data_IF_610819580433
#
_entry.id   IF_610819580433
#
_cell.length_a   1.000
_cell.length_b   1.000
_cell.length_c   1.000
_cell.angle_alpha   90.00
_cell.angle_beta   90.00
_cell.angle_gamma   90.00
#
_symmetry.space_group_name_H-M   'P 1'
#
loop_
_entity.id
_entity.type
_entity.pdbx_description
1 polymer ?
#
# COMPACT_ATOMS: atom_id res chain seq x y z
N UNK A 1 66.84 -15.98 15.81
CA UNK A 1 66.03 -15.64 14.71
C UNK A 1 64.42 -16.33 14.34
N UNK A 2 64.15 -17.19 14.76
CA UNK A 2 63.12 -18.33 14.39
C UNK A 2 61.93 -17.76 15.36
N UNK A 3 62.43 -17.39 16.39
CA UNK A 3 61.07 -16.85 17.62
C UNK A 3 60.80 -15.96 17.21
N UNK A 4 61.11 -14.77 16.04
CA UNK A 4 60.32 -13.20 15.67
C UNK A 4 59.48 -13.77 14.24
N UNK A 5 60.10 -14.57 13.42
CA UNK A 5 59.14 -15.07 12.37
C UNK A 5 58.22 -15.78 12.34
N UNK A 6 58.03 -16.68 13.94
CA UNK A 6 56.39 -17.26 14.33
C UNK A 6 55.69 -15.77 15.03
N UNK A 7 56.01 -15.31 15.17
CA UNK A 7 55.33 -14.00 15.76
C UNK A 7 54.42 -12.75 14.65
N UNK A 8 55.15 -13.00 13.49
CA UNK A 8 54.59 -12.18 12.40
C UNK A 8 53.59 -13.32 11.20
N UNK A 9 53.78 -14.33 11.29
CA UNK A 9 52.62 -14.69 10.75
C UNK A 9 51.73 -15.18 11.41
N UNK A 10 51.52 -15.65 12.68
CA UNK A 10 50.57 -15.13 13.81
C UNK A 10 49.80 -13.76 13.69
N UNK A 11 50.27 -12.70 13.47
CA UNK A 11 49.97 -11.75 13.25
C UNK A 11 48.87 -11.36 12.05
N UNK A 12 49.63 -11.83 11.20
CA UNK A 12 49.39 -11.93 9.58
C UNK A 12 47.55 -12.49 9.41
N UNK A 13 47.89 -13.85 10.38
CA UNK A 13 46.33 -14.62 9.78
C UNK A 13 45.11 -13.97 11.02
N UNK A 14 45.49 -13.18 12.24
CA UNK A 14 44.49 -12.77 12.52
C UNK A 14 43.78 -11.44 11.70
N UNK A 15 44.65 -10.96 10.82
CA UNK A 15 44.44 -9.90 10.22
C UNK A 15 43.50 -10.33 8.55
N UNK A 16 43.78 -11.18 8.55
CA UNK A 16 43.13 -11.94 7.51
C UNK A 16 41.91 -12.39 7.72
N UNK A 17 41.25 -12.73 9.14
CA UNK A 17 40.33 -13.32 9.89
C UNK A 17 39.27 -12.40 9.95
N UNK A 18 39.43 -10.87 10.22
CA UNK A 18 38.64 -9.89 10.34
C UNK A 18 38.35 -9.49 8.77
N UNK A 19 38.72 -9.26 7.92
CA UNK A 19 38.02 -8.70 6.26
C UNK A 19 37.02 -10.10 6.08
N UNK A 20 36.63 -11.20 6.32
CA UNK A 20 35.08 -12.20 6.33
C UNK A 20 34.19 -11.85 6.94
N UNK A 21 34.12 -10.52 7.83
CA UNK A 21 32.68 -10.40 8.01
C UNK A 21 31.88 -9.36 7.68
N UNK A 22 31.57 -9.52 6.28
CA UNK A 22 30.48 -8.59 5.94
C UNK A 22 29.77 -8.81 4.63
N UNK A 23 29.75 -10.13 4.66
CA UNK A 23 28.00 -11.12 3.99
C UNK A 23 27.33 -11.88 5.03
N UNK A 24 26.65 -10.47 4.93
CA UNK A 24 24.94 -10.45 6.07
C UNK A 24 24.64 -12.22 5.33
N UNK A 25 24.67 -13.22 6.09
CA UNK A 25 24.44 -14.50 5.57
C UNK A 25 22.93 -14.15 5.69
N UNK A 26 22.08 -14.45 4.44
CA UNK A 26 20.64 -14.41 4.30
C UNK A 26 19.85 -14.96 5.37
N UNK A 27 19.31 -14.64 5.98
CA UNK A 27 18.31 -15.57 7.14
C UNK A 27 17.39 -16.23 6.21
N UNK A 28 17.57 -17.74 6.79
CA UNK A 28 16.42 -18.47 6.44
C UNK A 28 14.60 -18.30 6.48
N UNK A 29 14.53 -17.42 7.38
CA UNK A 29 13.75 -17.00 7.85
C UNK A 29 12.24 -16.62 6.89
N UNK A 30 11.17 -16.47 6.86
CA UNK A 30 10.40 -16.37 5.62
C UNK A 30 9.74 -15.12 6.25
N UNK A 31 9.42 -14.51 6.13
CA UNK A 31 8.37 -12.83 6.14
C UNK A 31 7.47 -13.06 5.35
N UNK A 32 6.08 -13.23 6.62
CA UNK A 32 4.71 -13.53 5.60
C UNK A 32 4.22 -11.69 5.44
N UNK A 33 4.30 -11.70 4.61
CA UNK A 33 3.93 -9.84 4.08
C UNK A 33 2.31 -10.07 3.55
N UNK A 34 1.01 -9.27 3.93
CA UNK A 34 0.32 -8.81 3.26
C UNK A 34 -0.04 -7.94 2.54
N UNK A 35 -0.39 -7.60 1.70
CA UNK A 35 -1.03 -6.87 0.82
C UNK A 35 -2.37 -6.76 0.02
N UNK A 36 -2.82 -5.56 -0.12
CA UNK A 36 -4.54 -4.96 -0.71
C UNK A 36 -3.97 -4.73 -2.10
N UNK A 37 -4.92 -5.57 -3.14
CA UNK A 37 -4.88 -4.91 -4.80
C UNK A 37 -4.95 -3.32 -4.80
N UNK A 38 -4.07 -2.63 -5.41
CA UNK A 38 -4.18 -1.59 -5.10
C UNK A 38 -2.71 -0.75 -4.89
N UNK A 39 -2.51 0.20 -4.39
CA UNK A 39 -1.90 1.40 -4.50
C UNK A 39 -0.66 0.97 -3.23
N UNK A 40 -1.68 0.87 -2.05
CA UNK A 40 -0.45 0.24 -0.65
C UNK A 40 0.29 -0.72 -1.00
N UNK A 41 0.04 -1.90 -2.17
CA UNK A 41 1.30 -2.66 -2.47
C UNK A 41 2.13 -2.27 -3.55
N UNK A 42 1.83 -1.38 -4.36
CA UNK A 42 3.04 -0.94 -5.61
C UNK A 42 4.27 -1.23 -5.33
N UNK A 43 4.18 -0.07 -3.73
CA UNK A 43 6.14 -0.20 -3.29
C UNK A 43 6.41 -1.64 -2.89
N UNK A 44 5.77 -2.70 -2.77
CA UNK A 44 6.65 -3.88 -2.83
C UNK A 44 6.46 -4.97 -3.37
N UNK A 45 6.04 -5.25 -4.14
CA UNK A 45 6.69 -5.55 -5.73
C UNK A 45 7.56 -6.14 -5.83
N UNK A 46 8.15 -5.21 -5.98
CA UNK A 46 10.50 -5.90 -6.15
C UNK A 46 10.57 -6.60 -5.35
N UNK A 47 10.21 -6.82 -3.80
CA UNK A 47 10.78 -7.41 -2.86
C UNK A 47 10.31 -9.01 -3.42
N UNK A 48 9.78 -9.16 -4.48
CA UNK A 48 9.65 -10.63 -5.39
C UNK A 48 10.54 -10.92 -5.64
N UNK A 49 10.94 -9.81 -7.03
CA UNK A 49 12.24 -9.60 -8.24
C UNK A 49 13.45 -10.05 -7.53
N UNK A 50 13.41 -9.17 -6.00
CA UNK A 50 14.75 -9.44 -5.18
C UNK A 50 14.59 -10.60 -5.14
N UNK A 51 13.93 -11.22 -4.41
CA UNK A 51 13.68 -12.78 -4.30
C UNK A 51 14.21 -13.35 -5.34
N UNK A 52 13.69 -13.42 -6.33
CA UNK A 52 14.02 -14.84 -6.93
C UNK A 52 15.08 -14.47 -7.91
N UNK A 53 15.80 -13.09 -7.54
CA UNK A 53 17.44 -12.27 -8.58
C UNK A 53 18.36 -12.98 -7.14
N UNK A 54 17.99 -13.25 -6.01
CA UNK A 54 18.74 -13.74 -4.87
C UNK A 54 19.77 -12.08 -4.34
N UNK A 55 19.17 -11.05 -4.97
CA UNK A 55 19.36 -9.87 -3.90
C UNK A 55 18.76 -9.57 -2.71
N UNK A 56 17.57 -10.06 -2.44
CA UNK A 56 17.14 -10.00 -1.10
C UNK A 56 17.67 -10.21 0.28
N UNK A 57 17.93 -9.79 1.13
CA UNK A 57 18.44 -9.84 2.73
C UNK A 57 17.31 -11.03 2.95
N UNK A 58 16.59 -11.37 2.77
CA UNK A 58 15.86 -12.45 3.19
C UNK A 58 14.27 -12.91 2.55
N UNK A 59 13.78 -14.20 2.98
CA UNK A 59 12.80 -14.40 2.00
C UNK A 59 11.43 -14.01 2.27
N UNK A 60 10.22 -13.64 1.43
CA UNK A 60 9.28 -13.00 1.96
C UNK A 60 8.14 -13.80 1.29
N UNK A 61 6.69 -14.26 2.03
CA UNK A 61 5.56 -14.82 1.29
C UNK A 61 4.59 -13.55 0.92
N UNK A 62 4.84 -12.60 0.07
CA UNK A 62 3.50 -12.01 -0.47
C UNK A 62 2.35 -12.10 -0.60
N UNK A 63 1.23 -12.39 -0.05
CA UNK A 63 0.12 -12.05 -0.27
C UNK A 63 -0.69 -11.25 -0.67
N UNK A 64 -1.81 -11.38 -1.99
CA UNK A 64 -3.03 -10.00 -1.99
C UNK A 64 -3.97 -10.68 -1.70
N UNK A 65 -4.73 -9.46 -1.00
CA UNK A 65 -5.87 -9.71 -0.66
C UNK A 65 -6.80 -8.40 -1.27
N UNK A 66 -8.22 -8.57 -1.55
CA UNK A 66 -9.16 -7.93 -2.28
C UNK A 66 -9.88 -6.76 -1.34
N UNK A 67 -9.68 -7.45 0.04
CA UNK A 67 -10.37 -6.10 1.18
C UNK A 67 -9.44 -6.12 2.06
N UNK A 68 -9.53 -5.16 2.85
CA UNK A 68 -8.72 -5.21 4.48
C UNK A 68 -9.24 -6.04 5.54
N UNK A 69 -10.61 -6.21 5.21
CA UNK A 69 -11.05 -7.30 6.44
C UNK A 69 -10.79 -8.58 6.53
N UNK A 70 -10.00 -9.13 5.02
CA UNK A 70 -9.37 -10.60 4.97
C UNK A 70 -7.88 -10.43 5.86
N UNK A 71 -7.21 -9.14 5.79
CA UNK A 71 -5.88 -9.05 6.31
C UNK A 71 -5.89 -9.03 7.93
N UNK A 72 -6.51 -8.14 8.35
CA UNK A 72 -6.96 -7.84 9.78
C UNK A 72 -7.15 -9.08 10.78
N UNK A 73 -7.87 -10.08 10.35
CA UNK A 73 -8.03 -11.13 11.19
C UNK A 73 -6.33 -12.12 11.11
N UNK A 74 -6.17 -12.34 9.97
CA UNK A 74 -4.60 -12.36 9.89
C UNK A 74 -3.31 -12.14 10.42
N UNK A 75 -3.47 -10.60 11.07
CA UNK A 75 -2.36 -10.32 11.33
C UNK A 75 -2.66 -10.14 12.78
N UNK A 76 -4.04 -10.10 13.58
CA UNK A 76 -4.46 -10.36 14.81
C UNK A 76 -3.67 -12.01 15.67
N UNK A 77 -4.07 -13.12 14.83
CA UNK A 77 -3.74 -14.58 14.93
C UNK A 77 -2.37 -14.60 14.98
N UNK A 78 -1.48 -13.77 13.99
CA UNK A 78 -0.01 -14.12 14.00
C UNK A 78 0.20 -14.84 12.10
N UNK A 79 -0.94 -15.04 11.60
CA UNK A 79 -0.80 -15.56 10.32
C UNK A 79 0.17 -14.56 9.41
N UNK A 80 0.14 -13.66 9.79
CA UNK A 80 0.98 -12.36 9.01
C UNK A 80 1.97 -11.80 9.81
N UNK A 81 2.88 -11.45 9.50
CA UNK A 81 3.58 -10.44 10.12
C UNK A 81 3.83 -9.19 10.15
N UNK A 82 3.79 -8.97 9.01
CA UNK A 82 3.88 -7.17 7.96
C UNK A 82 2.35 -7.28 7.32
N UNK A 83 1.98 -6.13 7.42
CA UNK A 83 0.74 -5.39 6.31
C UNK A 83 1.14 -4.58 5.79
N UNK A 84 0.43 -4.42 4.26
CA UNK A 84 0.20 -2.84 3.62
C UNK A 84 -1.28 -2.69 3.98
N UNK A 85 -1.90 -1.74 4.67
CA UNK A 85 -2.96 -1.36 5.53
C UNK A 85 -3.71 0.46 5.37
N UNK A 86 -5.00 0.29 5.05
CA UNK A 86 -5.24 1.18 5.80
C UNK A 86 -4.91 2.31 6.47
N UNK A 87 -4.74 3.87 6.57
CA UNK A 87 -4.08 4.65 7.60
C UNK A 87 -4.94 4.41 8.89
N UNK A 88 -6.29 4.39 8.81
CA UNK A 88 -7.42 4.36 10.17
C UNK A 88 -7.64 2.89 10.28
N UNK A 89 -7.14 2.23 9.74
CA UNK A 89 -7.01 0.27 10.27
C UNK A 89 -6.11 0.44 11.10
N UNK A 90 -4.67 0.65 11.09
CA UNK A 90 -3.71 0.76 12.06
C UNK A 90 -4.16 1.89 13.57
N UNK A 91 -4.46 2.78 13.63
CA UNK A 91 -5.09 3.28 14.40
C UNK A 91 -6.15 2.57 15.38
N UNK A 92 -7.03 1.62 13.89
CA UNK A 92 -7.98 1.47 15.25
C UNK A 92 -7.60 -0.17 15.35
N UNK A 93 -6.81 -1.21 15.09
CA UNK A 93 -5.84 -2.38 15.32
C UNK A 93 -4.93 -1.90 16.65
N UNK A 94 -4.13 -0.89 16.25
CA UNK A 94 -3.49 -0.37 18.12
C UNK A 94 -4.02 -0.50 18.70
N UNK A 95 -5.33 -0.06 19.01
CA UNK A 95 -6.40 0.44 19.91
C UNK A 95 -6.85 -0.47 20.59
N UNK A 96 -7.56 -1.36 19.13
CA UNK A 96 -7.96 -2.99 20.11
C UNK A 96 -7.02 -4.05 19.90
N UNK A 97 -5.68 -3.67 20.48
CA UNK A 97 -4.88 -5.40 20.02
C UNK A 97 -3.77 -4.61 21.68
N UNK A 98 -3.99 -3.81 21.78
CA UNK A 98 -3.40 -2.71 22.92
C UNK A 98 -2.08 -2.58 22.77
N UNK A 99 -1.99 -1.82 21.49
CA UNK A 99 -0.29 -1.85 20.92
C UNK A 99 -0.07 -2.89 20.77
N UNK A 100 -0.74 -4.02 19.58
CA UNK A 100 -0.13 -5.35 19.08
C UNK A 100 0.47 -5.16 17.42
N UNK A 101 0.14 -3.88 17.28
CA UNK A 101 1.17 -3.82 15.92
C UNK A 101 1.70 -2.07 16.41
N UNK A 102 2.66 -2.16 15.31
CA UNK A 102 3.72 -0.78 15.14
C UNK A 102 3.35 -0.19 13.65
N UNK A 103 3.40 1.27 13.40
CA UNK A 103 3.63 1.60 12.08
C UNK A 103 4.88 1.59 11.14
N UNK A 104 5.40 1.13 10.46
CA UNK A 104 7.08 1.03 9.95
C UNK A 104 7.35 1.92 9.26
N UNK A 105 6.34 2.65 8.14
CA UNK A 105 6.44 3.02 7.24
C UNK A 105 4.71 4.08 6.84
N UNK A 106 4.74 5.28 6.32
CA UNK A 106 3.69 5.11 5.46
C UNK A 106 4.00 5.04 3.80
N UNK A 107 3.03 4.28 3.31
CA UNK A 107 3.45 3.94 1.91
C UNK A 107 2.14 4.29 0.98
N UNK A 108 1.34 5.00 1.19
CA UNK A 108 0.54 5.82 0.14
C UNK A 108 0.04 7.28 0.91
N UNK A 109 0.42 8.34 0.30
CA UNK A 109 -0.21 9.86 0.01
C UNK A 109 -1.45 9.68 -0.86
N UNK A 110 -2.86 10.21 -0.43
CA UNK A 110 -3.35 10.60 -1.64
C UNK A 110 -4.14 9.97 -2.44
N UNK A 111 -4.21 9.75 -3.15
CA UNK A 111 -4.60 8.94 -4.32
C UNK A 111 -6.02 8.46 -4.91
N UNK A 112 -6.74 9.33 -4.23
CA UNK A 112 -8.14 9.50 -4.26
C UNK A 112 -8.90 10.42 -5.05
N UNK A 113 -10.05 10.02 -5.98
CA UNK A 113 -10.73 11.08 -7.20
C UNK A 113 -12.00 10.51 -7.55
N UNK A 114 -12.84 11.32 -6.87
CA UNK A 114 -14.27 11.44 -7.74
C UNK A 114 -14.20 11.20 -9.25
N UNK A 115 -14.12 10.37 -9.79
CA UNK A 115 -14.65 10.57 -11.31
C UNK A 115 -15.84 10.21 -11.98
N UNK A 116 -16.71 10.61 -12.86
CA UNK A 116 -18.01 11.09 -13.81
C UNK A 116 -18.10 10.19 -14.72
N UNK A 117 -19.12 9.61 -15.14
CA UNK A 117 -19.52 9.24 -16.35
C UNK A 117 -20.33 10.17 -17.05
N UNK A 118 -20.20 11.37 -17.84
CA UNK A 118 -21.25 12.77 -18.08
C UNK A 118 -20.43 13.54 -17.51
N UNK A 119 -21.06 14.89 -17.43
CA UNK A 119 -20.61 16.19 -17.12
C UNK A 119 -21.64 17.06 -16.71
N UNK A 120 -21.66 16.71 -15.20
CA UNK A 120 -22.57 17.16 -14.24
C UNK A 120 -22.05 17.78 -12.79
N UNK A 121 -20.67 17.21 -12.80
CA UNK A 121 -19.97 17.25 -11.75
C UNK A 121 -19.20 17.97 -12.04
N UNK A 122 -18.52 19.50 -11.03
CA UNK A 122 -18.05 20.29 -11.35
C UNK A 122 -17.30 20.87 -9.80
N UNK A 123 -18.53 20.11 -8.75
CA UNK A 123 -17.50 20.50 -7.34
C UNK A 123 -17.91 19.71 -6.59
N UNK A 124 -17.60 19.37 -5.29
CA UNK A 124 -18.01 19.08 -4.25
C UNK A 124 -20.27 19.30 -4.12
N UNK A 125 -20.65 20.40 -3.96
CA UNK A 125 -21.88 21.31 -4.62
C UNK A 125 -23.00 20.33 -5.22
N UNK A 126 -22.27 19.71 -6.14
CA UNK A 126 -22.81 18.92 -7.50
C UNK A 126 -22.61 17.49 -7.12
N UNK A 127 -22.42 17.11 -5.95
CA UNK A 127 -22.66 15.50 -5.45
C UNK A 127 -24.05 15.79 -4.54
N UNK A 128 -24.52 16.47 -4.47
CA UNK A 128 -25.80 16.42 -3.58
C UNK A 128 -27.59 16.22 -4.48
N UNK A 129 -27.99 14.86 -3.69
CA UNK A 129 -28.77 13.75 -4.10
C UNK A 129 -28.07 13.03 -5.12
N UNK A 130 -27.12 12.87 -5.23
CA UNK A 130 -26.44 11.78 -6.31
C UNK A 130 -26.05 10.57 -5.73
N UNK A 131 -26.08 9.44 -6.29
CA UNK A 131 -25.40 8.30 -5.74
C UNK A 131 -23.97 8.17 -6.36
N UNK A 132 -22.74 7.69 -5.23
CA UNK A 132 -21.65 7.63 -5.40
C UNK A 132 -21.49 6.29 -5.49
N UNK A 133 -20.47 5.61 -6.44
CA UNK A 133 -20.21 4.19 -6.15
C UNK A 133 -18.85 4.62 -5.43
N UNK A 134 -18.27 3.67 -4.34
CA UNK A 134 -16.52 3.44 -3.90
C UNK A 134 -16.82 1.69 -3.36
N UNK A 135 -15.09 2.42 -2.82
CA UNK A 135 -14.68 0.79 -2.30
C UNK A 135 -14.57 1.33 -0.73
N UNK A 136 -14.00 0.27 -0.03
CA UNK A 136 -13.49 0.52 1.37
C UNK A 136 -14.49 1.10 2.55
N UNK A 137 -15.05 0.44 2.49
CA UNK A 137 -16.07 0.83 3.39
C UNK A 137 -15.38 0.10 5.29
N UNK A 138 -15.58 1.23 5.82
CA UNK A 138 -15.06 1.15 7.01
C UNK A 138 -13.20 1.60 7.41
N UNK A 139 -12.95 2.25 6.06
CA UNK A 139 -11.74 2.17 6.03
C UNK A 139 -11.41 3.92 5.08
N UNK A 140 -10.39 3.96 4.93
CA UNK A 140 -9.75 5.47 5.08
C UNK A 140 -10.45 5.82 3.99
N UNK A 141 -10.61 5.72 2.85
CA UNK A 141 -11.69 6.25 1.44
C UNK A 141 -12.83 6.72 1.69
N UNK A 142 -13.75 5.49 2.72
CA UNK A 142 -14.83 6.84 2.96
C UNK A 142 -14.83 7.36 3.48
N UNK A 143 -14.35 6.94 5.01
CA UNK A 143 -13.88 8.57 6.22
C UNK A 143 -13.47 9.82 5.22
N UNK A 144 -12.53 9.47 4.65
CA UNK A 144 -11.75 10.97 3.92
C UNK A 144 -13.05 11.67 2.77
N UNK A 145 -13.73 10.50 2.04
CA UNK A 145 -14.83 10.74 1.14
C UNK A 145 -16.13 12.23 2.05
N UNK A 146 -16.64 10.75 3.59
CA UNK A 146 -17.37 11.36 4.28
C UNK A 146 -16.78 12.83 5.05
N UNK A 147 -15.89 13.51 5.38
CA UNK A 147 -15.15 13.83 5.98
C UNK A 147 -15.11 15.77 4.93
N UNK A 148 -14.75 15.63 3.72
CA UNK A 148 -14.56 16.24 2.47
C UNK A 148 -16.28 16.70 2.27
N UNK A 149 -17.15 15.83 2.12
CA UNK A 149 -18.68 16.25 1.89
C UNK A 149 -18.90 17.47 3.16
N UNK A 150 -18.95 16.61 4.26
CA UNK A 150 -19.33 17.82 5.81
C UNK A 150 -18.53 18.71 5.52
N UNK A 151 -17.41 19.17 5.14
CA UNK A 151 -16.42 20.41 4.96
C UNK A 151 -17.37 21.77 3.96
N UNK A 152 -17.70 20.42 2.52
CA UNK A 152 -18.56 21.32 2.11
C UNK A 152 -19.83 21.29 2.15
N UNK A 153 -20.42 21.19 2.96
CA UNK A 153 -22.54 21.33 3.66
C UNK A 153 -22.82 20.16 3.38
N UNK A 154 -22.34 18.92 3.01
CA UNK A 154 -23.40 18.24 2.76
C UNK A 154 -23.19 17.06 3.76
N UNK A 155 -24.14 16.55 3.71
CA UNK A 155 -24.22 15.70 5.42
C UNK A 155 -24.47 14.37 4.70
N UNK A 156 -23.74 13.12 4.64
CA UNK A 156 -23.48 12.36 3.54
C UNK A 156 -23.89 10.87 4.58
N UNK A 157 -24.63 11.55 4.83
CA UNK A 157 -26.04 10.22 5.81
C UNK A 157 -27.70 10.54 5.20
N UNK A 158 -27.47 11.86 4.24
CA UNK A 158 -28.82 12.53 4.06
C UNK A 158 -28.69 12.98 2.28
N UNK A 159 -27.73 13.92 1.93
CA UNK A 159 -27.25 14.29 0.78
C UNK A 159 -27.23 13.74 0.00
N UNK A 160 -26.71 12.58 0.39
CA UNK A 160 -25.71 11.47 -0.67
C UNK A 160 -26.20 9.89 -0.66
N UNK A 161 -26.12 9.48 -1.51
CA UNK A 161 -26.35 7.84 -1.13
C UNK A 161 -24.69 7.45 -1.49
N UNK A 162 -24.01 6.66 -1.03
CA UNK A 162 -22.72 5.70 -1.34
C UNK A 162 -22.74 4.07 -1.17
N UNK A 163 -22.91 3.78 -2.08
CA UNK A 163 -22.62 2.44 -2.01
C UNK A 163 -21.35 1.75 -2.48
N UNK A 164 -21.70 0.40 -1.72
CA UNK A 164 -19.66 0.30 -1.16
C UNK A 164 -19.55 -1.52 -2.18
N UNK A 165 -18.90 -1.69 -2.71
CA UNK A 165 -18.26 -2.49 -3.35
C UNK A 165 -17.28 -2.91 -2.68
N UNK A 166 -16.74 -4.05 -2.57
CA UNK A 166 -15.69 -5.10 -1.91
C UNK A 166 -14.11 -4.45 -2.76
N UNK A 167 -14.11 -4.88 -4.15
CA UNK A 167 -13.29 -4.08 -4.78
C UNK A 167 -13.26 -3.45 -5.67
N UNK A 168 -12.15 -2.29 -6.11
CA UNK A 168 -12.49 -1.45 -6.92
C UNK A 168 -12.46 -1.44 -8.52
N UNK A 169 -12.06 -2.80 -8.81
CA UNK A 169 -12.42 -3.34 -9.73
C UNK A 169 -13.40 -3.51 -10.37
N UNK A 170 -14.79 -3.73 -9.17
CA UNK A 170 -16.41 -4.49 -8.77
C UNK A 170 -16.38 -3.02 -9.79
N UNK A 171 -16.19 -1.51 -8.58
CA UNK A 171 -16.61 -0.46 -8.99
C UNK A 171 -16.17 0.17 -10.54
N UNK A 172 -14.98 -0.32 -10.99
CA UNK A 172 -14.65 0.13 -12.20
C UNK A 172 -15.83 -1.05 -13.34
N UNK A 173 -16.00 -1.99 -13.16
CA UNK A 173 -17.21 -2.41 -13.24
C UNK A 173 -18.25 -1.82 -13.49
N UNK A 174 -18.81 -1.60 -13.03
CA UNK A 174 -20.01 -1.17 -12.89
C UNK A 174 -20.08 0.30 -13.44
N UNK A 175 -18.92 1.12 -13.54
CA UNK A 175 -18.87 2.59 -13.51
C UNK A 175 -19.03 2.14 -15.64
N UNK A 176 -18.41 1.53 -15.99
CA UNK A 176 -18.67 0.89 -17.58
C UNK A 176 -20.00 0.42 -17.69
N UNK A 177 -20.43 -0.41 -16.94
CA UNK A 177 -22.03 -1.00 -17.44
C UNK A 177 -23.06 0.25 -17.58
N UNK A 178 -22.65 1.34 -16.98
CA UNK A 178 -23.51 2.12 -16.40
C UNK A 178 -23.20 3.47 -17.85
N UNK A 179 -24.50 3.42 -18.48
CA UNK A 179 -24.72 4.27 -19.87
C UNK A 179 -24.38 6.05 -19.67
N UNK A 180 -24.72 6.67 -18.04
CA UNK A 180 -24.42 8.01 -18.16
C UNK A 180 -24.30 8.29 -17.15
N UNK A 181 -23.95 9.09 -16.30
CA UNK A 181 -24.08 9.90 -14.58
C UNK A 181 -24.06 9.14 -13.84
N UNK A 182 -23.08 8.25 -13.98
CA UNK A 182 -22.35 7.35 -12.91
C UNK A 182 -21.08 8.48 -12.33
N UNK A 183 -20.93 8.42 -11.02
CA UNK A 183 -20.54 8.87 -10.46
C UNK A 183 -19.47 7.41 -9.51
N UNK A 184 -18.38 7.81 -9.16
CA UNK A 184 -17.92 6.63 -8.42
C UNK A 184 -16.31 7.73 -7.24
N UNK A 185 -15.77 7.04 -6.59
CA UNK A 185 -14.90 7.47 -5.91
C UNK A 185 -13.88 6.34 -6.12
N UNK A 186 -12.46 6.46 -6.22
CA UNK A 186 -11.68 5.02 -7.24
C UNK A 186 -10.25 5.71 -6.76
N UNK A 187 -9.24 5.08 -6.32
CA UNK A 187 -7.75 5.03 -6.21
C UNK A 187 -7.52 4.93 -7.67
N UNK A 188 -6.16 5.52 -7.73
CA UNK A 188 -5.38 4.98 -8.79
C UNK A 188 -4.90 3.59 -8.29
N UNK A 189 -4.33 2.67 -9.25
CA UNK A 189 -4.74 3.23 -10.66
C UNK A 189 -5.79 2.99 -11.77
N UNK A 190 -6.78 2.60 -10.89
CA UNK A 190 -8.25 2.41 -10.97
C UNK A 190 -8.67 3.27 -11.81
N UNK A 191 -8.43 4.80 -11.70
CA UNK A 191 -8.99 5.82 -12.60
C UNK A 191 -8.43 5.67 -13.90
N UNK A 192 -7.22 5.13 -13.57
CA UNK A 192 -6.44 4.91 -15.47
C UNK A 192 -7.04 3.61 -16.13
N UNK A 193 -7.14 2.70 -15.15
CA UNK A 193 -8.07 1.35 -15.71
C UNK A 193 -9.51 2.00 -16.06
N UNK A 194 -10.01 2.58 -15.94
CA UNK A 194 -11.64 2.74 -16.17
C UNK A 194 -11.61 4.11 -17.24
N UNK A 195 -10.44 4.96 -17.05
CA UNK A 195 -10.04 5.39 -18.53
C UNK A 195 -9.72 4.99 -19.40
N UNK A 196 -9.10 4.28 -19.84
CA UNK A 196 -8.36 3.35 -20.80
C UNK A 196 -9.78 2.13 -21.47
N UNK A 197 -10.91 2.36 -20.20
CA UNK A 197 -11.85 1.26 -20.95
C UNK A 197 -12.89 2.35 -21.48
N UNK A 198 -13.27 3.08 -21.02
CA UNK A 198 -13.69 4.34 -21.50
C UNK A 198 -13.42 5.62 -21.26
N UNK A 199 -12.89 6.13 -22.41
CA UNK A 199 -12.19 7.29 -22.45
C UNK A 199 -13.42 8.63 -21.90
N UNK A 200 -14.76 8.28 -22.02
CA UNK A 200 -16.01 9.61 -21.27
C UNK A 200 -15.95 9.76 -20.57
N UNK A 201 -15.14 9.19 -19.33
CA UNK A 201 -14.58 8.92 -17.84
C UNK A 201 -13.66 10.24 -17.38
N UNK A 202 -14.44 11.12 -16.69
CA UNK A 202 -13.67 12.55 -16.36
C UNK A 202 -13.26 12.53 -14.81
N UNK A 203 -11.75 12.52 -14.50
CA UNK A 203 -11.38 12.74 -13.59
C UNK A 203 -11.96 14.62 -12.60
N UNK A 204 -12.96 14.37 -11.66
CA UNK A 204 -13.84 15.63 -11.61
C UNK A 204 -13.49 16.40 -10.23
N UNK A 205 -12.75 15.55 -9.17
CA UNK A 205 -12.63 16.07 -7.89
C UNK A 205 -11.05 15.13 -7.82
N UNK A 206 -10.30 16.02 -7.60
CA UNK A 206 -9.03 14.99 -6.88
C UNK A 206 -8.94 15.41 -4.96
N UNK A 207 -9.50 14.33 -4.57
CA UNK A 207 -9.78 14.37 -3.13
C UNK A 207 -8.44 14.87 -2.22
N UNK A 208 -7.15 14.85 -2.75
CA UNK A 208 -5.85 15.15 -2.25
C UNK A 208 -6.05 16.87 -2.49
N UNK A 209 -6.08 17.15 -3.71
CA UNK A 209 -6.18 18.50 -3.89
C UNK A 209 -7.70 19.71 -2.25
N UNK A 210 -8.62 18.39 -2.36
CA UNK A 210 -10.02 18.72 -1.85
C UNK A 210 -9.13 19.34 -0.33
N UNK A 211 -8.85 17.95 0.10
CA UNK A 211 -7.90 17.92 1.37
C UNK A 211 -7.19 19.03 2.07
N UNK A 212 -6.30 19.29 1.20
CA UNK A 212 -5.26 20.26 1.01
C UNK A 212 -6.07 21.68 1.66
N UNK A 213 -7.08 21.73 1.20
CA UNK A 213 -7.69 23.22 1.06
C UNK A 213 -9.01 23.38 2.58
N UNK A 214 -9.19 21.63 3.36
CA UNK A 214 -9.64 22.23 4.61
C UNK A 214 -8.75 21.51 5.57
N UNK A 215 -7.34 20.87 5.50
CA UNK A 215 -6.44 20.78 6.35
C UNK A 215 -4.90 20.71 6.17
N UNK A 216 -4.27 21.21 7.29
CA UNK A 216 -2.96 21.59 7.00
C UNK A 216 -2.20 20.11 7.12
N UNK A 217 -2.53 19.04 7.41
CA UNK A 217 -1.62 17.89 7.23
C UNK A 217 -1.70 17.04 5.77
N UNK A 218 -1.01 16.44 5.47
CA UNK A 218 -1.00 15.25 3.93
C UNK A 218 -2.35 13.97 4.50
N UNK A 219 -2.57 14.02 3.06
CA UNK A 219 -3.68 12.72 3.04
C UNK A 219 -3.16 11.46 3.35
N UNK A 220 -2.99 10.80 4.45
CA UNK A 220 -1.94 9.83 4.71
C UNK A 220 -3.52 8.94 4.47
N UNK A 221 -3.08 7.86 3.40
CA UNK A 221 -4.08 6.52 3.15
C UNK A 221 -4.02 5.38 3.27
N UNK A 222 -2.28 5.34 3.04
CA UNK A 222 -1.79 3.36 3.47
C UNK A 222 -0.62 3.79 4.39
N UNK A 223 -0.72 2.78 4.85
CA UNK A 223 0.83 2.37 6.22
C UNK A 223 1.31 0.66 5.70
N UNK A 224 2.45 1.14 6.19
CA UNK A 224 2.98 -0.60 6.55
C UNK A 224 2.81 -0.81 8.14
N UNK A 225 2.76 -2.14 8.38
CA UNK A 225 2.47 -2.09 10.29
C UNK A 225 2.99 -3.54 9.68
N UNK A 226 3.94 -4.00 11.28
CA UNK A 226 4.34 -4.71 11.84
C UNK A 226 3.59 -4.75 13.10
N UNK A 227 3.28 -6.41 13.26
CA UNK A 227 2.80 -6.82 14.77
C UNK A 227 4.05 -6.51 15.60
N UNK A 228 3.70 -6.03 16.91
CA UNK A 228 4.60 -5.65 18.13
C UNK A 228 5.22 -7.10 18.55
N UNK A 229 4.62 -8.30 18.90
CA UNK A 229 5.33 -9.71 19.06
C UNK A 229 6.77 -9.97 17.92
N UNK A 230 6.03 -9.80 17.11
CA UNK A 230 7.28 -10.06 15.41
C UNK A 230 8.51 -8.91 15.82
N UNK A 231 8.25 -7.92 15.85
CA UNK A 231 9.06 -7.03 16.08
C UNK A 231 10.25 -6.91 17.06
N UNK A 232 9.84 -7.78 17.88
CA UNK A 232 10.85 -7.91 19.14
C UNK A 232 11.09 -9.30 19.67
N UNK A 233 10.74 -10.01 18.99
CA UNK A 233 11.03 -11.76 18.71
C UNK A 233 12.32 -11.46 17.46
N UNK A 234 12.08 -10.77 16.56
CA UNK A 234 12.48 -10.68 14.84
C UNK A 234 13.27 -9.16 14.63
N UNK A 235 13.73 -8.53 15.64
CA UNK A 235 14.47 -7.35 15.39
C UNK A 235 15.40 -7.11 13.72
N UNK A 236 16.13 -7.97 13.96
CA UNK A 236 16.82 -8.09 12.47
C UNK A 236 15.99 -8.49 11.20
N UNK A 237 15.06 -8.81 11.40
CA UNK A 237 14.19 -9.24 9.67
C UNK A 237 13.11 -8.17 9.33
N UNK A 238 13.17 -7.07 10.78
CA UNK A 238 12.64 -5.98 10.50
C UNK A 238 13.41 -5.00 9.73
N UNK A 239 14.01 -5.11 10.08
CA UNK A 239 15.25 -3.83 9.80
C UNK A 239 15.53 -4.35 8.07
N UNK A 240 15.93 -5.83 8.18
CA UNK A 240 16.44 -6.11 6.70
C UNK A 240 14.85 -6.14 5.82
N UNK A 241 13.80 -5.93 6.42
CA UNK A 241 12.81 -5.49 5.55
C UNK A 241 12.72 -3.96 4.85
N UNK A 242 12.67 -3.24 6.01
CA UNK A 242 12.90 -1.96 5.63
C UNK A 242 13.81 -1.64 4.73
N UNK A 243 15.41 -1.92 4.55
CA UNK A 243 15.73 -1.60 3.70
C UNK A 243 15.88 -2.27 2.46
N UNK A 244 15.15 -3.39 2.39
CA UNK A 244 14.17 -4.08 1.53
C UNK A 244 13.66 -3.80 0.33
N UNK A 245 12.91 -3.34 1.88
CA UNK A 245 11.21 -2.58 0.80
C UNK A 245 12.00 -1.02 0.27
N UNK A 246 12.74 -0.55 0.57
CA UNK A 246 13.62 1.18 0.62
C UNK A 246 13.97 0.86 -0.81
N UNK A 247 14.76 -0.15 -1.03
CA UNK A 247 15.00 -0.91 -2.59
C UNK A 247 13.92 -0.89 -3.76
N UNK A 248 12.83 -1.68 -3.01
CA UNK A 248 11.69 -2.00 -3.76
C UNK A 248 10.59 -0.97 -4.40
N UNK A 249 10.98 0.10 -3.05
CA UNK A 249 10.42 1.32 -3.94
C UNK A 249 10.96 2.55 -4.94
N UNK A 250 12.55 2.43 -4.09
CA UNK A 250 13.46 3.23 -5.29
C UNK A 250 13.26 1.98 -6.84
N UNK A 251 13.34 1.08 -6.87
CA UNK A 251 13.03 0.11 -7.95
C UNK A 251 11.97 0.56 -8.83
N UNK A 252 10.53 0.68 -8.24
CA UNK A 252 9.50 1.01 -8.45
C UNK A 252 9.23 2.69 -9.14
N UNK A 253 10.69 3.58 -8.89
CA UNK A 253 10.34 4.80 -9.56
C UNK A 253 11.32 4.62 -10.37
N UNK A 254 12.24 4.19 -10.12
CA UNK A 254 13.68 3.72 -11.70
C UNK A 254 13.06 3.04 -12.77
N UNK A 255 12.28 2.32 -12.30
CA UNK A 255 11.97 1.46 -13.73
C UNK A 255 10.43 1.24 -13.72
N UNK A 256 9.86 2.42 -14.16
CA UNK A 256 7.95 1.99 -14.15
C UNK A 256 7.52 1.08 -14.82
N UNK A 257 8.18 0.71 -16.00
CA UNK A 257 7.52 -0.73 -16.99
C UNK A 257 7.54 -1.85 -16.19
N UNK A 258 8.83 -2.18 -15.78
CA UNK A 258 9.17 -3.65 -15.14
C UNK A 258 8.49 -3.64 -13.97
N UNK A 259 8.55 -2.92 -13.07
CA UNK A 259 7.04 -2.60 -11.88
C UNK A 259 5.71 -2.81 -12.10
N UNK A 260 5.06 -2.00 -13.15
CA UNK A 260 4.21 -2.50 -13.83
C UNK A 260 4.00 -3.71 -14.31
N UNK A 261 4.35 -4.16 -14.92
CA UNK A 261 4.70 -5.72 -15.25
C UNK A 261 4.24 -6.25 -13.89
N UNK A 262 5.16 -6.38 -13.08
CA UNK A 262 5.23 -7.06 -12.31
C UNK A 262 3.86 -6.96 -11.22
N UNK A 263 3.77 -5.95 -10.88
CA UNK A 263 2.48 -5.36 -10.44
C UNK A 263 0.69 -6.21 -10.94
N UNK A 264 0.94 -6.42 -12.61
CA UNK A 264 0.36 -7.30 -13.34
C UNK A 264 0.49 -8.84 -12.86
N UNK A 265 1.81 -8.91 -12.88
CA UNK A 265 2.21 -11.08 -12.60
C UNK A 265 1.55 -11.17 -11.47
N UNK A 266 1.68 -10.35 -10.49
CA UNK A 266 1.32 -10.79 -9.22
C UNK A 266 -0.15 -10.51 -8.87
N UNK A 267 -0.88 -9.22 -9.76
CA UNK A 267 -2.43 -9.41 -9.29
C UNK A 267 -2.93 -7.99 -8.45
N UNK A 268 -1.84 -6.84 -8.46
CA UNK A 268 -2.26 -5.89 -7.54
C UNK A 268 -3.29 -4.94 -8.50
N UNK A 269 -2.95 -5.16 -9.79
CA UNK A 269 -4.12 -4.31 -10.33
C UNK A 269 -3.78 -5.01 -11.72
N UNK A 270 -5.02 -5.56 -12.69
CA UNK A 270 -5.53 -5.85 -13.80
C UNK A 270 -5.04 -4.74 -14.93
N UNK A 271 -3.99 -5.69 -15.79
CA UNK A 271 -3.34 -5.61 -17.23
C UNK A 271 -3.14 -4.18 -17.50
N UNK A 272 -4.75 -3.61 -18.03
CA UNK A 272 -5.18 -2.55 -18.60
C UNK A 272 -4.97 -1.16 -17.50
N UNK A 273 -4.34 -1.34 -16.24
CA UNK A 273 -4.39 -0.34 -15.38
C UNK A 273 -2.84 0.38 -15.19
N UNK A 274 -1.79 -0.19 -16.06
CA UNK A 274 -0.40 0.01 -15.41
C UNK A 274 0.18 0.27 -16.90
#
# INVERSE_FOLDING_TARGET
>A
MMKKLTSLLLSAALLVGMLACGASAKTNTTVRVAGLKGPTTMGLVNLLAMEKNGTASQNYDLQLYGAADEVVPKLIKGEVDIAAIPANLAATLYQKTNGGIQVMAVNTLGVLYVVEKGDTVHSFADLKGRTILSTGKGTTPEYVLRYLLRKNGIDPDKDVKIEYYSEASEVTAQMAATKKDAIAVLPQPYVTAAQMKDSSLRVVLDLTREWNKVCDTQLITGVTVVRTAYAEEHPEEVINFLKDYQKSVDAANDDLDGTAALCEEVGVVAKAAI
#
